data_IF_820857059364
#
_entry.id   IF_820857059364
#
_cell.length_a   1.000
_cell.length_b   1.000
_cell.length_c   1.000
_cell.angle_alpha   90.00
_cell.angle_beta   90.00
_cell.angle_gamma   90.00
#
_symmetry.space_group_name_H-M   'P 1'
#
loop_
_entity.id
_entity.type
_entity.pdbx_description
1 polymer ?
#
# COMPACT_ATOMS: atom_id res chain seq x y z
N UNK A 1 -6.39 7.09 -10.77
CA UNK A 1 -5.76 6.35 -11.97
C UNK A 1 -5.37 4.81 -11.43
N UNK A 2 -6.17 3.90 -11.50
CA UNK A 2 -5.71 2.81 -11.17
C UNK A 2 -4.36 2.52 -11.76
N UNK A 3 -3.49 1.66 -11.39
CA UNK A 3 -2.42 0.98 -11.22
C UNK A 3 -2.09 -0.83 -11.91
N UNK A 4 -2.47 -0.93 -12.97
CA UNK A 4 -2.73 -2.14 -13.78
C UNK A 4 -1.54 -3.41 -13.46
N UNK A 5 -1.23 -4.58 -13.13
CA UNK A 5 -0.48 -5.46 -13.21
C UNK A 5 -0.70 -6.62 -13.93
N UNK A 6 -0.12 -7.74 -13.95
CA UNK A 6 -0.43 -9.46 -14.46
C UNK A 6 -1.09 -9.79 -13.99
N UNK A 7 -1.36 -9.91 -12.28
CA UNK A 7 -2.22 -10.40 -11.12
C UNK A 7 -3.11 -9.55 -10.39
N UNK A 8 -2.59 -7.97 -10.32
CA UNK A 8 -3.22 -6.84 -9.56
C UNK A 8 -3.24 -5.80 -10.03
N UNK A 9 -4.84 -4.93 -9.45
CA UNK A 9 -5.59 -4.11 -9.67
C UNK A 9 -4.83 -3.31 -8.55
N UNK A 10 -4.07 -1.76 -8.82
CA UNK A 10 -4.22 -1.12 -7.39
C UNK A 10 -4.69 0.01 -7.82
N UNK A 11 -6.07 0.02 -6.94
CA UNK A 11 -7.05 1.01 -7.19
C UNK A 11 -7.31 2.15 -5.95
N UNK A 12 -6.48 3.41 -6.28
CA UNK A 12 -6.62 4.52 -5.82
C UNK A 12 -7.91 5.08 -5.04
N UNK A 13 -8.16 4.85 -3.34
CA UNK A 13 -9.06 5.15 -2.44
C UNK A 13 -9.49 6.62 -2.74
N UNK A 14 -10.87 6.41 -2.51
CA UNK A 14 -11.78 8.21 -2.17
C UNK A 14 -11.76 7.83 -0.93
N UNK A 15 -11.73 9.07 -0.53
CA UNK A 15 -12.44 9.42 0.99
C UNK A 15 -13.86 8.77 1.03
N UNK A 16 -14.79 8.73 0.07
CA UNK A 16 -16.06 7.60 0.52
C UNK A 16 -15.88 6.26 0.34
N UNK A 17 -14.93 5.77 -0.20
CA UNK A 17 -14.48 3.87 -0.03
C UNK A 17 -14.12 3.53 1.04
N UNK A 18 -12.65 4.76 1.48
CA UNK A 18 -12.51 4.71 3.01
C UNK A 18 -13.20 4.64 3.87
N UNK A 19 -14.25 5.29 4.14
CA UNK A 19 -15.07 5.43 4.65
C UNK A 19 -15.89 3.79 4.86
N UNK A 20 -16.53 3.34 3.59
CA UNK A 20 -17.59 2.38 3.50
C UNK A 20 -16.36 1.14 3.95
N UNK A 21 -14.82 1.16 3.73
CA UNK A 21 -13.90 -0.10 4.33
C UNK A 21 -13.63 0.08 5.82
N UNK A 22 -13.59 1.70 6.29
CA UNK A 22 -13.62 1.60 7.75
C UNK A 22 -15.12 1.24 8.30
N UNK A 23 -16.18 1.43 8.27
CA UNK A 23 -17.45 1.23 8.48
C UNK A 23 -17.85 -0.63 8.01
N UNK A 24 -17.02 -0.86 7.07
CA UNK A 24 -17.76 -2.18 6.76
C UNK A 24 -19.11 -2.28 5.93
N UNK A 25 -19.22 -1.38 5.12
CA UNK A 25 -20.35 -1.06 4.31
C UNK A 25 -20.19 -1.26 3.14
N UNK A 26 -20.31 -2.42 2.65
CA UNK A 26 -19.70 -2.78 0.80
C UNK A 26 -21.24 -2.24 0.16
N UNK A 27 -20.70 -1.58 -1.11
CA UNK A 27 -21.70 -1.67 -1.74
C UNK A 27 -21.57 -2.56 -2.77
N UNK A 28 -22.60 -2.55 -3.81
CA UNK A 28 -22.97 -4.45 -4.59
C UNK A 28 -21.53 -4.61 -5.62
N UNK A 29 -20.71 -3.33 -5.65
CA UNK A 29 -19.56 -3.79 -6.34
C UNK A 29 -18.41 -3.88 -6.11
N UNK A 30 -18.70 -3.78 -4.49
CA UNK A 30 -17.06 -3.91 -3.71
C UNK A 30 -16.77 -5.30 -3.20
N UNK A 31 -16.12 -6.06 -4.25
CA UNK A 31 -15.99 -6.82 -3.11
C UNK A 31 -14.72 -7.47 -2.41
N UNK A 32 -15.17 -7.24 -1.69
CA UNK A 32 -13.51 -7.35 -0.05
C UNK A 32 -13.78 -9.27 -0.08
N UNK A 33 -12.42 -9.58 0.50
CA UNK A 33 -12.06 -10.85 1.19
C UNK A 33 -12.81 -10.94 2.99
N UNK A 34 -13.15 -11.88 2.99
CA UNK A 34 -13.51 -12.08 4.53
C UNK A 34 -12.91 -10.83 5.55
N UNK A 35 -11.61 -11.37 5.88
CA UNK A 35 -10.46 -10.68 6.77
C UNK A 35 -9.82 -9.92 6.04
N UNK A 36 -10.32 -8.35 5.10
CA UNK A 36 -10.39 -7.39 4.83
C UNK A 36 -11.09 -6.31 5.24
N UNK A 37 -10.52 -5.35 5.62
CA UNK A 37 -9.51 -4.38 6.06
C UNK A 37 -8.52 -5.05 6.64
N UNK A 38 -7.32 -5.41 7.00
CA UNK A 38 -6.33 -5.20 8.16
C UNK A 38 -6.30 -4.19 8.96
N UNK A 39 -6.15 -4.78 10.68
CA UNK A 39 -6.46 -3.95 11.80
C UNK A 39 -5.04 -2.43 11.28
N UNK A 40 -4.10 -2.75 11.09
CA UNK A 40 -3.08 -2.05 10.95
C UNK A 40 -3.35 -0.59 9.72
N UNK A 41 -3.50 -1.22 8.44
CA UNK A 41 -4.43 -0.05 7.87
C UNK A 41 -5.57 0.96 8.17
N UNK A 42 -6.45 0.41 9.47
CA UNK A 42 -7.67 1.03 9.89
C UNK A 42 -7.74 2.38 10.24
N UNK A 43 -6.16 3.07 10.91
CA UNK A 43 -5.86 4.18 11.34
C UNK A 43 -5.49 5.33 9.85
N UNK A 44 -4.50 4.67 8.91
CA UNK A 44 -4.43 5.81 7.97
C UNK A 44 -5.68 5.68 6.91
N UNK A 45 -6.54 4.53 7.61
CA UNK A 45 -8.27 4.68 5.93
C UNK A 45 -8.71 5.83 6.82
N UNK A 46 -8.80 5.59 8.06
CA UNK A 46 -9.78 6.39 9.03
C UNK A 46 -9.10 8.38 8.48
N UNK A 47 -7.85 8.41 8.36
CA UNK A 47 -7.21 9.79 8.06
C UNK A 47 -7.85 10.30 6.69
N UNK A 48 -7.76 9.01 5.78
CA UNK A 48 -8.37 9.42 4.15
C UNK A 48 -10.09 9.29 4.18
N UNK A 49 -10.77 8.82 5.11
CA UNK A 49 -12.26 9.24 4.88
C UNK A 49 -12.56 10.46 5.60
N UNK A 50 -11.90 11.26 6.27
CA UNK A 50 -12.01 12.22 6.92
C UNK A 50 -11.50 13.63 5.65
N UNK A 51 -10.32 13.00 5.01
CA UNK A 51 -10.22 14.23 3.88
C UNK A 51 -10.78 14.57 3.33
N UNK A 52 -10.63 16.08 2.91
CA UNK A 52 -11.82 16.94 1.79
C UNK A 52 -11.10 16.82 0.34
N UNK A 53 -9.52 16.36 0.44
CA UNK A 53 -8.57 16.14 -0.88
C UNK A 53 -9.24 15.23 -1.94
N UNK A 54 -9.50 15.38 -2.37
CA UNK A 54 -9.63 14.32 -3.70
C UNK A 54 -8.40 13.35 -3.82
N UNK A 55 -8.91 12.63 -5.13
CA UNK A 55 -8.12 11.66 -6.40
C UNK A 55 -6.32 12.49 -6.14
N UNK A 56 -5.02 12.33 -5.12
CA UNK A 56 -4.22 12.12 -5.22
C UNK A 56 -3.46 10.97 -5.21
N UNK A 57 -1.98 11.51 -6.43
CA UNK A 57 -1.48 9.94 -6.47
C UNK A 57 -0.51 9.30 -5.59
N UNK A 58 -0.53 10.03 -4.33
CA UNK A 58 0.08 10.19 -3.09
C UNK A 58 -0.95 9.92 -2.13
N UNK A 59 -1.96 8.70 -2.30
CA UNK A 59 -3.08 7.98 -1.48
C UNK A 59 -2.98 6.50 -1.40
N UNK A 60 -3.47 6.44 -0.48
CA UNK A 60 -3.99 4.59 -0.08
C UNK A 60 -4.58 4.05 -1.33
N UNK A 61 -4.31 3.01 -2.04
CA UNK A 61 -4.75 2.23 -3.35
C UNK A 61 -5.72 0.57 -2.39
N UNK A 62 -6.29 0.42 -2.40
CA UNK A 62 -7.07 -1.04 -2.63
C UNK A 62 -5.75 -2.03 -3.23
N UNK A 63 -5.54 -3.05 -3.11
CA UNK A 63 -4.59 -3.77 -3.62
C UNK A 63 -5.79 -5.37 -4.02
N UNK A 64 -6.15 -5.32 -5.09
CA UNK A 64 -7.30 -6.39 -5.59
C UNK A 64 -6.83 -7.22 -6.55
N UNK A 65 -7.10 -8.17 -6.50
CA UNK A 65 -6.49 -9.57 -7.06
C UNK A 65 -7.87 -9.03 -8.88
N UNK A 66 -6.79 -9.29 -9.86
CA UNK A 66 -7.62 -9.12 -11.17
C UNK A 66 -8.83 -10.46 -11.61
N UNK A 67 -8.32 -11.84 -10.97
CA UNK A 67 -9.52 -12.54 -10.91
C UNK A 67 -10.19 -12.67 -10.01
N UNK A 68 -11.40 -12.05 -10.19
CA UNK A 68 -12.71 -11.75 -9.26
C UNK A 68 -12.75 -10.33 -8.73
N UNK A 69 -11.98 -9.64 -8.81
CA UNK A 69 -11.90 -8.06 -8.75
C UNK A 69 -11.51 -7.82 -7.17
N UNK A 70 -11.30 -8.84 -6.33
CA UNK A 70 -11.25 -9.35 -4.97
C UNK A 70 -9.96 -7.93 -3.84
N UNK A 71 -11.27 -7.44 -3.37
CA UNK A 71 -10.03 -6.86 -2.45
C UNK A 71 -9.34 -7.65 -1.70
N UNK A 72 -7.99 -7.47 -1.50
CA UNK A 72 -7.08 -8.28 -0.63
C UNK A 72 -6.17 -7.84 0.72
N UNK A 73 -6.04 -6.26 0.49
CA UNK A 73 -5.25 -5.56 1.40
C UNK A 73 -5.01 -4.00 0.93
N UNK A 74 -4.08 -3.44 1.35
CA UNK A 74 -3.69 -1.88 0.95
C UNK A 74 -2.33 -1.86 0.86
N UNK A 75 -2.16 -0.94 -0.07
CA UNK A 75 -0.63 -0.14 -0.17
C UNK A 75 -0.86 1.52 -0.47
N UNK A 76 0.10 2.06 -0.17
CA UNK A 76 -0.21 3.36 0.02
C UNK A 76 1.00 4.69 0.77
N UNK A 77 0.88 5.53 -0.29
CA UNK A 77 1.73 6.57 0.54
C UNK A 77 1.44 7.32 1.63
N UNK A 78 1.99 7.64 2.73
CA UNK A 78 1.65 8.60 4.21
C UNK A 78 1.75 10.09 3.39
N UNK A 79 1.33 10.47 2.56
CA UNK A 79 1.42 11.94 2.00
C UNK A 79 2.28 12.03 0.74
N UNK A 80 2.36 13.26 0.22
CA UNK A 80 3.13 13.44 -0.86
C UNK A 80 4.34 13.72 -0.84
N UNK A 81 5.51 13.88 -1.82
CA UNK A 81 6.70 13.73 -2.10
C UNK A 81 7.53 15.21 -0.76
N UNK A 82 8.18 14.89 -0.06
CA UNK A 82 8.41 16.04 0.87
C UNK A 82 9.67 17.51 0.11
N UNK A 83 10.12 17.51 1.40
CA UNK A 83 10.84 19.03 0.15
C UNK A 83 12.31 18.17 -0.32
N UNK A 84 12.82 17.22 -0.31
CA UNK A 84 13.62 16.19 -0.44
C UNK A 84 13.05 15.37 -1.66
N UNK A 85 11.78 15.53 -1.98
CA UNK A 85 11.32 14.29 -2.53
C UNK A 85 11.29 13.09 -2.04
N UNK A 86 11.00 12.80 -0.68
CA UNK A 86 11.09 11.40 -0.73
C UNK A 86 9.53 11.18 0.04
N UNK A 87 9.10 10.08 0.12
CA UNK A 87 8.22 9.11 0.25
C UNK A 87 7.68 8.40 1.07
N UNK A 88 7.03 8.13 2.05
CA UNK A 88 6.89 6.65 2.85
C UNK A 88 5.71 6.06 1.94
N UNK A 89 6.34 5.22 2.08
CA UNK A 89 4.91 3.45 1.87
C UNK A 89 4.85 2.41 2.39
N UNK A 90 3.59 2.16 2.88
CA UNK A 90 3.37 0.56 3.52
C UNK A 90 2.57 0.17 2.65
N UNK A 91 2.32 -0.88 3.45
CA UNK A 91 1.37 -2.01 2.41
C UNK A 91 1.32 -3.26 3.10
N UNK A 92 0.74 -4.17 3.17
CA UNK A 92 -0.35 -5.25 3.76
C UNK A 92 -1.54 -5.80 2.20
N UNK A 93 -1.32 -7.25 3.40
CA UNK A 93 -2.16 -8.44 2.48
C UNK A 93 -2.72 -9.33 3.57
N UNK A 94 -3.82 -9.83 2.95
CA UNK A 94 -4.64 -10.69 3.90
C UNK A 94 -3.78 -11.73 3.96
N UNK A 95 -3.91 -12.68 5.08
CA UNK A 95 -2.86 -14.19 4.90
C UNK A 95 -2.98 -15.08 4.02
N UNK A 96 -3.83 -15.05 4.01
CA UNK A 96 -4.59 -16.18 2.98
C UNK A 96 -3.90 -16.44 1.42
N UNK A 97 -3.51 -15.00 0.91
CA UNK A 97 -2.68 -14.78 -0.18
C UNK A 97 -1.24 -14.28 0.10
N UNK A 98 -0.72 -14.65 1.23
CA UNK A 98 0.81 -14.26 1.28
C UNK A 98 1.25 -15.60 0.48
N UNK A 99 2.52 -15.11 0.38
CA UNK A 99 3.54 -16.16 0.07
C UNK A 99 3.89 -16.39 -1.55
N UNK A 100 2.48 -15.95 -2.40
CA UNK A 100 2.44 -15.53 -3.74
C UNK A 100 3.32 -14.74 -4.88
N UNK A 101 4.44 -14.13 -4.33
CA UNK A 101 4.97 -12.57 -4.82
C UNK A 101 3.91 -11.60 -4.87
N UNK A 102 2.47 -11.59 -4.45
CA UNK A 102 1.33 -10.26 -4.73
C UNK A 102 2.14 -9.36 -4.25
N UNK A 103 2.68 -9.27 -2.98
CA UNK A 103 3.27 -8.09 -2.29
C UNK A 103 3.99 -7.18 -2.62
N UNK A 104 5.04 -7.54 -3.36
CA UNK A 104 6.23 -7.62 -4.47
C UNK A 104 5.79 -6.97 -5.87
N UNK A 105 4.46 -7.50 -6.39
CA UNK A 105 4.04 -7.09 -7.25
C UNK A 105 3.48 -5.49 -7.33
N UNK A 106 2.67 -5.76 -6.30
CA UNK A 106 1.94 -4.27 -5.89
C UNK A 106 3.14 -2.98 -5.25
N UNK A 107 3.89 -3.49 -4.55
CA UNK A 107 4.98 -2.45 -4.24
C UNK A 107 5.83 -2.05 -5.14
N UNK A 108 6.25 -3.05 -5.97
CA UNK A 108 7.19 -2.70 -7.47
C UNK A 108 6.19 -1.45 -8.05
N UNK A 109 5.01 -1.75 -9.07
CA UNK A 109 4.05 -0.92 -9.51
C UNK A 109 3.93 0.25 -9.08
N UNK A 110 3.67 0.36 -7.28
CA UNK A 110 3.36 1.79 -6.72
C UNK A 110 4.54 2.51 -6.86
N UNK A 111 6.22 1.68 -6.03
CA UNK A 111 7.39 2.54 -6.53
C UNK A 111 7.76 3.14 -7.97
N UNK A 112 7.29 2.67 -8.96
CA UNK A 112 7.04 2.98 -10.33
C UNK A 112 6.57 4.15 -10.57
N UNK A 113 5.17 3.99 -9.75
CA UNK A 113 4.16 5.67 -10.35
C UNK A 113 4.86 5.90 -9.44
N UNK A 114 5.14 5.97 -7.80
CA UNK A 114 5.65 7.10 -7.14
C UNK A 114 6.86 7.95 -8.07
N UNK A 115 7.53 7.24 -8.57
CA UNK A 115 8.67 7.99 -9.50
C UNK A 115 8.25 8.78 -10.34
N UNK A 116 7.46 8.15 -11.06
CA UNK A 116 7.09 8.84 -12.41
C UNK A 116 6.34 10.30 -12.63
N UNK A 117 5.74 10.27 -11.03
CA UNK A 117 5.19 11.35 -10.36
C UNK A 117 6.10 12.51 -9.29
N UNK A 118 7.50 12.91 -9.62
CA UNK A 118 8.04 13.14 -9.01
C UNK A 118 8.84 12.64 -7.63
N UNK A 119 8.16 11.71 -6.91
CA UNK A 119 9.41 11.01 -5.94
C UNK A 119 10.77 10.77 -6.23
N UNK A 120 11.61 10.95 -5.80
CA UNK A 120 12.80 10.86 -6.27
C UNK A 120 13.50 10.13 -4.82
N UNK A 121 12.95 9.43 -4.00
CA UNK A 121 13.22 8.39 -2.70
C UNK A 121 11.95 7.71 -2.49
N UNK A 122 11.82 6.64 -2.11
CA UNK A 122 10.64 5.79 -1.26
C UNK A 122 11.47 5.51 -0.01
N UNK A 123 10.67 5.45 0.98
CA UNK A 123 11.31 4.90 2.35
C UNK A 123 10.10 4.01 2.74
N UNK A 124 10.81 2.88 3.05
CA UNK A 124 9.92 2.16 3.88
C UNK A 124 10.33 1.61 5.52
N UNK A 125 9.88 0.98 6.42
CA UNK A 125 9.93 0.69 7.48
C UNK A 125 9.19 -0.84 8.24
N UNK A 126 9.80 -1.31 8.79
CA UNK A 126 9.33 -2.57 8.77
C UNK A 126 9.71 -3.03 10.64
N UNK A 127 8.84 -4.02 11.31
CA UNK A 127 9.96 -4.74 12.88
C UNK A 127 11.00 -5.56 12.39
N UNK A 128 11.81 -5.77 13.45
CA UNK A 128 13.00 -6.59 13.39
C UNK A 128 12.35 -8.48 12.94
N UNK A 129 10.94 -8.48 13.33
CA UNK A 129 9.98 -9.99 13.36
C UNK A 129 9.73 -10.41 12.09
N UNK A 130 9.59 -8.87 11.13
CA UNK A 130 9.05 -9.15 9.88
C UNK A 130 9.48 -9.44 8.69
N UNK A 131 9.81 -10.58 8.97
CA UNK A 131 10.63 -11.32 8.17
C UNK A 131 9.92 -11.25 6.58
N UNK A 132 8.75 -11.76 6.90
CA UNK A 132 7.68 -11.30 5.46
C UNK A 132 7.91 -10.17 4.08
N UNK A 133 7.49 -8.86 5.23
CA UNK A 133 7.91 -8.10 4.58
C UNK A 133 9.64 -7.23 4.38
N UNK A 134 10.43 -7.56 5.18
CA UNK A 134 12.00 -7.54 4.76
C UNK A 134 12.10 -8.30 3.35
N UNK A 135 11.43 -9.27 3.47
CA UNK A 135 11.56 -10.44 2.24
C UNK A 135 11.18 -9.77 0.83
N UNK A 136 9.67 -8.99 1.26
CA UNK A 136 9.12 -8.23 -0.12
C UNK A 136 9.99 -6.92 -0.29
N UNK A 137 10.64 -5.81 0.96
CA UNK A 137 11.42 -5.07 0.43
C UNK A 137 12.63 -5.31 -0.49
N UNK A 138 13.19 -6.13 -0.12
CA UNK A 138 14.69 -6.55 -0.66
C UNK A 138 14.05 -6.98 -2.17
N UNK A 139 13.08 -7.93 -2.26
CA UNK A 139 12.74 -8.55 -3.95
C UNK A 139 12.32 -7.13 -4.58
N UNK A 140 11.75 -6.35 -4.21
CA UNK A 140 11.41 -4.88 -4.90
C UNK A 140 12.17 -4.06 -4.88
N UNK A 141 13.38 -4.52 -4.59
CA UNK A 141 14.75 -3.46 -4.57
C UNK A 141 14.79 -2.63 -3.95
N UNK A 142 14.60 -2.60 -2.90
CA UNK A 142 14.81 -1.73 -1.55
C UNK A 142 15.92 -2.38 -1.19
N UNK A 143 16.91 -0.83 -0.62
CA UNK A 143 18.04 -1.60 0.43
C UNK A 143 17.80 -1.17 1.71
N UNK A 144 18.28 -1.84 2.48
CA UNK A 144 18.10 -1.41 4.09
C UNK A 144 19.47 -0.30 4.17
N UNK A 145 19.15 0.77 4.77
CA UNK A 145 20.01 2.02 5.44
C UNK A 145 20.31 2.27 6.52
N UNK A 146 19.41 1.73 7.60
CA UNK A 146 19.57 1.98 8.80
C UNK A 146 19.03 0.70 10.09
N UNK A 147 18.83 0.28 11.11
CA UNK A 147 18.06 -0.33 12.03
C UNK A 147 17.87 0.30 13.30
N UNK A 148 16.89 0.22 14.24
CA UNK A 148 17.16 0.76 15.54
C UNK A 148 16.83 -0.55 16.33
N UNK A 149 16.58 -0.33 17.94
CA UNK A 149 15.82 -1.73 18.55
C UNK A 149 14.61 -2.00 17.86
N UNK A 150 13.81 -1.32 17.33
CA UNK A 150 12.53 -1.97 16.63
C UNK A 150 12.10 -2.45 15.21
N UNK A 151 12.77 -0.99 14.66
CA UNK A 151 12.47 -0.82 13.37
C UNK A 151 14.08 -1.05 12.47
N UNK A 152 13.63 -2.04 10.93
CA UNK A 152 14.64 -1.76 10.32
C UNK A 152 14.12 -0.94 8.88
N UNK A 153 15.05 0.37 8.35
CA UNK A 153 14.87 1.60 7.34
C UNK A 153 15.18 0.84 6.15
N UNK A 154 14.38 1.12 5.13
CA UNK A 154 14.50 0.47 3.41
C UNK A 154 14.55 1.85 2.72
N UNK A 155 15.20 2.19 1.80
CA UNK A 155 14.93 3.63 0.71
C UNK A 155 15.12 2.22 -0.64
N UNK A 156 14.50 3.16 -1.75
CA UNK A 156 14.43 2.82 -2.80
C UNK A 156 14.70 4.28 -3.53
N UNK A 157 15.92 4.51 -4.56
CA UNK A 157 16.22 5.70 -5.26
C UNK A 157 17.24 6.04 -5.85
#
# INVERSE_FOLDING_TARGET
MDIVTDRLTLHPLTPWEAQRIVYRKPEPDDVWHADYPLDDELNPLRALAESREGEAIFTLYSIRINDGDVAVGGIGFFGPPDVKGSVEIGYGLVESVRGRGLATEALIAATQCALRNGAVQIKADTDLKNYASQGVLVKAGFTEVSRSDELIFYEFG
#
